data_IF_685038774730
#
_entry.id   IF_685038774730
#
_cell.length_a   1.000
_cell.length_b   1.000
_cell.length_c   1.000
_cell.angle_alpha   90.00
_cell.angle_beta   90.00
_cell.angle_gamma   90.00
#
_symmetry.space_group_name_H-M   'P 1'
#
loop_
_entity.id
_entity.type
_entity.pdbx_description
1 polymer ?
#
# COMPACT_ATOMS: atom_id res chain seq x y z
N UNK A 1 -13.14 -46.55 -14.20
CA UNK A 1 -12.05 -46.12 -14.45
C UNK A 1 -11.77 -44.43 -15.05
N UNK A 2 -12.00 -44.80 -16.38
CA UNK A 2 -11.69 -43.44 -16.82
C UNK A 2 -12.30 -42.07 -16.93
N UNK A 3 -13.78 -42.69 -16.86
CA UNK A 3 -15.12 -41.03 -15.93
C UNK A 3 -14.32 -40.82 -14.94
N UNK A 4 -13.73 -41.27 -13.79
CA UNK A 4 -13.57 -41.06 -12.45
C UNK A 4 -11.83 -40.34 -12.83
N UNK A 5 -11.41 -40.81 -13.60
CA UNK A 5 -10.14 -39.90 -14.28
C UNK A 5 -10.35 -38.62 -15.22
N UNK A 6 -11.45 -38.43 -15.44
CA UNK A 6 -11.75 -36.81 -16.39
C UNK A 6 -12.45 -35.79 -15.24
N UNK A 7 -13.28 -36.91 -14.14
CA UNK A 7 -13.53 -35.71 -13.20
C UNK A 7 -12.77 -35.16 -12.32
N UNK A 8 -11.54 -35.59 -12.28
CA UNK A 8 -10.36 -35.46 -11.43
C UNK A 8 -10.13 -34.04 -12.10
N UNK A 9 -9.93 -33.92 -13.65
CA UNK A 9 -9.01 -32.81 -14.30
C UNK A 9 -9.89 -32.26 -14.31
N UNK A 10 -11.25 -31.90 -14.13
CA UNK A 10 -11.98 -30.77 -14.22
C UNK A 10 -12.59 -30.45 -13.00
N UNK A 11 -12.46 -30.86 -11.75
CA UNK A 11 -11.69 -30.32 -10.20
C UNK A 11 -10.84 -29.51 -9.84
N UNK A 12 -9.42 -29.89 -11.00
CA UNK A 12 -8.46 -28.79 -10.85
C UNK A 12 -8.25 -27.34 -11.84
N UNK A 13 -9.47 -27.17 -12.35
CA UNK A 13 -9.30 -25.96 -13.09
C UNK A 13 -10.20 -24.89 -12.43
N UNK A 14 -10.75 -24.85 -11.23
CA UNK A 14 -11.36 -24.18 -10.34
C UNK A 14 -10.62 -23.55 -9.48
N UNK A 15 -8.96 -23.36 -9.59
CA UNK A 15 -8.22 -22.93 -8.76
C UNK A 15 -8.45 -21.42 -8.78
N UNK A 16 -8.93 -21.12 -7.72
CA UNK A 16 -8.94 -19.71 -7.29
C UNK A 16 -8.35 -18.81 -7.19
N UNK A 17 -8.58 -17.68 -8.51
CA UNK A 17 -7.95 -16.37 -8.69
C UNK A 17 -8.58 -15.64 -7.66
N UNK A 18 -7.20 -15.55 -7.46
CA UNK A 18 -7.10 -14.42 -6.01
C UNK A 18 -6.89 -12.82 -7.17
N UNK A 19 -8.02 -12.28 -7.24
CA UNK A 19 -7.71 -10.90 -7.57
C UNK A 19 -6.50 -10.13 -6.86
N UNK A 20 -5.26 -9.89 -6.98
CA UNK A 20 -4.42 -9.31 -6.47
C UNK A 20 -4.25 -7.79 -7.37
N UNK A 21 -4.73 -6.61 -6.53
CA UNK A 21 -4.44 -5.13 -7.15
C UNK A 21 -3.19 -4.57 -6.88
N UNK A 22 -2.41 -4.57 -8.05
CA UNK A 22 -0.89 -3.78 -7.90
C UNK A 22 -0.75 -2.44 -8.56
N UNK A 23 -0.89 -1.48 -7.60
CA UNK A 23 -0.09 -0.10 -7.98
C UNK A 23 1.10 0.82 -8.11
N UNK A 24 1.22 1.39 -8.63
CA UNK A 24 2.53 2.13 -8.51
C UNK A 24 2.28 3.78 -8.44
N UNK A 25 3.29 3.89 -7.53
CA UNK A 25 3.13 5.41 -6.99
C UNK A 25 4.17 6.11 -8.08
N UNK A 26 3.21 7.43 -8.54
CA UNK A 26 4.34 8.05 -9.49
C UNK A 26 5.61 8.81 -8.70
N UNK A 27 6.34 9.32 -9.63
CA UNK A 27 7.53 9.93 -9.70
C UNK A 27 7.48 11.08 -8.21
N UNK A 28 8.23 11.19 -7.29
CA UNK A 28 7.89 11.54 -6.26
C UNK A 28 8.65 13.21 -6.52
N UNK A 29 8.00 14.47 -6.22
CA UNK A 29 8.61 15.98 -6.32
C UNK A 29 9.42 16.30 -5.37
N UNK A 30 9.69 15.45 -4.40
CA UNK A 30 10.23 15.30 -3.02
C UNK A 30 11.36 14.34 -2.98
N UNK A 31 11.20 13.44 -2.88
CA UNK A 31 12.11 12.12 -3.44
C UNK A 31 12.04 11.52 -4.84
N UNK A 32 13.07 11.90 -5.61
CA UNK A 32 12.85 11.66 -7.39
C UNK A 32 13.25 10.23 -7.61
N UNK A 33 13.77 10.01 -6.67
CA UNK A 33 14.70 8.81 -6.93
C UNK A 33 13.58 7.39 -6.25
N UNK A 34 12.66 7.90 -5.36
CA UNK A 34 11.99 6.77 -4.71
C UNK A 34 10.88 6.15 -5.75
N UNK A 35 10.91 4.44 -5.59
CA UNK A 35 9.92 4.00 -6.29
C UNK A 35 9.38 2.91 -5.10
N UNK A 36 7.56 3.49 -5.23
CA UNK A 36 6.75 2.70 -5.09
C UNK A 36 6.36 2.22 -5.40
N UNK A 37 5.55 0.81 -4.67
CA UNK A 37 4.36 -0.25 -5.55
C UNK A 37 3.67 -0.51 -3.97
N UNK A 38 2.73 -0.39 -4.46
CA UNK A 38 1.92 -1.65 -3.45
C UNK A 38 0.89 -2.28 -3.87
N UNK A 39 0.79 -3.60 -3.00
CA UNK A 39 0.01 -4.81 -3.73
C UNK A 39 -1.18 -4.42 -2.39
N UNK A 40 -2.87 -4.96 -3.32
CA UNK A 40 -3.95 -5.13 -2.54
C UNK A 40 -4.39 -5.96 -3.01
N UNK A 41 -5.24 -6.83 -1.80
CA UNK A 41 -5.73 -8.18 -1.60
C UNK A 41 -7.16 -8.20 -1.28
N UNK A 42 -7.81 -8.46 -0.74
CA UNK A 42 -9.26 -8.70 -0.30
C UNK A 42 -8.87 -10.07 0.32
N UNK A 43 -9.70 -10.35 1.25
CA UNK A 43 -9.29 -11.24 2.30
C UNK A 43 -10.64 -11.97 2.46
N UNK A 44 -10.84 -13.55 3.36
CA UNK A 44 -12.32 -13.85 3.15
C UNK A 44 -12.56 -13.48 4.19
N UNK A 45 -12.69 -12.25 5.09
CA UNK A 45 -13.64 -11.56 5.81
C UNK A 45 -13.83 -9.65 5.35
N UNK A 46 -13.87 -9.59 3.42
CA UNK A 46 -13.72 -8.47 2.86
C UNK A 46 -12.57 -7.67 3.65
N UNK A 47 -11.85 -7.65 4.46
CA UNK A 47 -10.84 -7.10 4.73
C UNK A 47 -9.30 -6.64 3.42
N UNK A 48 -9.32 -5.23 3.13
CA UNK A 48 -8.08 -5.18 2.19
C UNK A 48 -7.19 -5.03 2.43
N UNK A 49 -5.99 -5.96 2.36
CA UNK A 49 -4.51 -6.31 3.02
C UNK A 49 -3.79 -5.74 2.26
N UNK A 50 -3.14 -4.47 2.58
CA UNK A 50 -2.12 -3.97 1.70
C UNK A 50 -1.06 -3.82 2.28
N UNK A 51 -0.32 -4.51 1.05
CA UNK A 51 1.40 -4.64 1.50
C UNK A 51 1.59 -3.52 0.72
N UNK A 52 2.64 -2.74 0.92
CA UNK A 52 3.58 -1.01 0.65
C UNK A 52 4.61 -1.64 0.78
N UNK A 53 5.82 -1.41 -0.80
CA UNK A 53 7.65 -1.29 -0.59
C UNK A 53 7.55 0.35 -1.20
N UNK A 54 9.02 0.54 -0.86
CA UNK A 54 8.89 2.10 -1.25
C UNK A 54 10.62 1.97 -1.27
N UNK A 55 11.23 1.69 -2.45
CA UNK A 55 12.63 1.73 -2.55
C UNK A 55 13.27 3.25 -2.75
N UNK A 56 14.50 3.13 -2.61
CA UNK A 56 15.10 4.64 -2.49
C UNK A 56 14.85 5.60 -2.23
N UNK A 57 14.21 5.11 -0.62
CA UNK A 57 13.49 6.21 0.19
C UNK A 57 14.06 7.45 0.65
N UNK A 58 14.29 8.86 0.65
CA UNK A 58 15.28 9.07 1.58
C UNK A 58 14.82 9.11 3.12
N UNK A 59 15.41 8.95 3.94
CA UNK A 59 15.02 9.46 5.53
C UNK A 59 14.49 10.60 6.07
N UNK A 60 13.02 10.63 6.65
CA UNK A 60 12.56 11.87 7.20
C UNK A 60 13.17 12.66 7.73
N UNK A 61 14.52 12.58 8.20
CA UNK A 61 15.04 13.25 9.02
C UNK A 61 16.97 14.18 8.01
N UNK A 62 16.36 13.80 6.55
CA UNK A 62 16.86 14.28 5.14
C UNK A 62 16.00 15.26 4.67
N UNK A 63 14.79 15.59 5.10
CA UNK A 63 13.97 16.25 4.41
C UNK A 63 14.49 17.61 4.64
N UNK A 64 13.52 18.59 3.85
CA UNK A 64 13.34 19.92 4.24
C UNK A 64 11.59 20.21 4.18
N UNK A 65 11.69 20.96 5.26
CA UNK A 65 11.77 20.75 6.00
C UNK A 65 11.78 19.73 6.52
N UNK A 66 13.14 18.95 7.65
CA UNK A 66 12.56 17.72 8.09
C UNK A 66 11.70 17.12 8.50
N UNK A 67 11.26 15.80 9.39
CA UNK A 67 10.54 14.96 9.76
C UNK A 67 10.57 13.77 10.62
N UNK A 68 9.92 12.98 11.12
CA UNK A 68 10.36 11.99 12.16
C UNK A 68 10.08 10.89 10.87
N UNK A 69 9.13 10.79 10.06
CA UNK A 69 8.06 9.82 10.10
C UNK A 69 7.59 9.66 8.55
N UNK A 70 7.14 8.46 7.83
CA UNK A 70 6.25 8.58 6.72
C UNK A 70 5.14 7.65 7.46
N UNK A 71 4.26 8.81 7.39
CA UNK A 71 2.91 7.89 7.25
C UNK A 71 2.04 7.36 5.77
N UNK A 72 1.13 6.73 5.92
CA UNK A 72 0.77 5.81 4.81
C UNK A 72 -0.96 5.95 5.07
N UNK A 73 -1.14 6.61 3.69
CA UNK A 73 -2.72 6.94 3.96
C UNK A 73 -3.34 6.04 2.73
N UNK A 74 -5.22 5.91 3.05
CA UNK A 74 -5.87 5.65 2.23
C UNK A 74 -7.03 6.41 1.86
N UNK A 75 -7.19 6.79 1.22
CA UNK A 75 -8.62 7.68 0.57
C UNK A 75 -9.33 6.85 0.57
N UNK A 76 -10.76 6.69 1.21
CA UNK A 76 -11.46 5.38 1.33
C UNK A 76 -12.79 6.11 0.00
N UNK A 77 -13.78 4.98 -0.02
CA UNK A 77 -14.78 5.30 -1.26
C UNK A 77 -15.56 6.25 -0.70
N UNK A 78 -15.83 6.37 0.79
CA UNK A 78 -16.53 7.35 1.51
C UNK A 78 -15.88 8.36 1.21
N UNK A 79 -14.67 9.05 0.91
CA UNK A 79 -13.95 9.86 0.65
C UNK A 79 -13.31 10.56 1.88
N UNK A 80 -13.04 9.72 2.59
CA UNK A 80 -12.25 9.75 4.24
C UNK A 80 -10.64 9.50 3.83
N UNK A 81 -10.05 10.35 4.03
CA UNK A 81 -8.60 10.01 4.41
C UNK A 81 -8.05 9.23 6.07
N UNK A 82 -7.89 7.93 5.40
CA UNK A 82 -7.55 6.84 6.92
C UNK A 82 -6.30 6.90 7.02
N UNK A 83 -5.24 7.43 8.48
CA UNK A 83 -4.07 6.86 8.54
C UNK A 83 -3.98 5.13 8.52
N UNK A 84 -3.55 4.93 7.66
CA UNK A 84 -3.02 3.14 7.76
C UNK A 84 -1.74 2.33 8.08
N UNK A 85 -1.19 3.42 8.81
CA UNK A 85 0.03 2.89 9.39
C UNK A 85 1.33 4.16 9.00
N UNK A 86 2.91 3.47 9.31
CA UNK A 86 3.92 4.14 9.32
C UNK A 86 4.65 2.87 8.54
N UNK A 87 5.44 3.60 7.72
CA UNK A 87 6.64 2.94 6.64
C UNK A 87 7.67 2.27 8.11
N UNK A 88 8.30 0.97 7.60
CA UNK A 88 9.53 0.86 8.61
C UNK A 88 10.44 1.28 7.47
N UNK A 89 11.12 1.79 7.93
CA UNK A 89 12.21 2.43 7.05
C UNK A 89 13.51 1.58 7.40
N UNK A 90 14.47 0.87 6.39
CA UNK A 90 15.25 -0.64 6.58
C UNK A 90 16.63 0.65 6.33
N UNK A 91 17.84 -0.06 7.02
CA UNK A 91 19.26 0.77 6.84
C UNK A 91 19.30 1.15 4.78
N UNK A 92 18.97 -0.04 4.02
CA UNK A 92 18.83 0.32 3.19
C UNK A 92 18.20 1.32 1.85
N UNK A 93 17.76 2.29 2.96
CA UNK A 93 16.67 2.86 2.23
C UNK A 93 15.45 2.64 1.71
N UNK A 94 14.78 1.57 2.35
CA UNK A 94 13.78 0.91 1.45
C UNK A 94 12.72 1.33 2.82
N UNK A 95 11.53 1.50 2.38
CA UNK A 95 10.39 1.63 3.19
C UNK A 95 9.25 0.47 2.80
N UNK A 96 8.97 -0.23 4.36
CA UNK A 96 8.18 -1.28 4.04
C UNK A 96 6.92 -1.27 5.03
N UNK A 97 5.56 -1.49 4.65
CA UNK A 97 4.01 -2.28 5.51
C UNK A 97 3.42 -3.00 4.75
N UNK A 98 2.66 -3.69 6.04
CA UNK A 98 1.64 -4.53 5.35
C UNK A 98 0.56 -4.52 6.74
N UNK A 99 -0.34 -4.13 6.25
CA UNK A 99 -1.95 -3.73 6.98
C UNK A 99 -2.92 -4.18 6.63
N UNK A 100 -3.99 -4.45 7.11
CA UNK A 100 -5.37 -4.77 6.95
C UNK A 100 -6.02 -4.10 7.02
N UNK A 101 -7.48 -3.48 6.21
CA UNK A 101 -8.09 -2.23 6.70
C UNK A 101 -9.50 -2.80 6.35
N UNK A 102 -10.37 -2.23 6.75
CA UNK A 102 -12.17 -2.87 6.55
C UNK A 102 -12.74 -2.05 5.17
N UNK A 103 -12.09 -0.51 5.26
CA UNK A 103 -12.77 0.19 4.24
C UNK A 103 -12.19 -0.27 3.01
N UNK A 104 -13.26 0.03 1.78
CA UNK A 104 -12.33 -0.33 0.07
C UNK A 104 -11.28 1.52 -0.41
N UNK A 105 -10.36 1.24 -0.06
CA UNK A 105 -8.85 1.88 -0.73
C UNK A 105 -9.42 2.72 -1.93
N UNK A 106 -9.24 3.59 -2.30
CA UNK A 106 -9.56 3.87 -4.09
C UNK A 106 -8.34 5.17 -3.97
N UNK A 107 -7.44 5.75 -3.39
CA UNK A 107 -5.91 5.96 -3.68
C UNK A 107 -5.31 5.65 -2.45
N UNK A 108 -4.03 4.97 -2.64
CA UNK A 108 -3.05 5.93 -1.14
C UNK A 108 -1.66 6.78 -1.71
N UNK A 109 -1.72 7.64 -0.74
CA UNK A 109 -0.47 8.09 -0.43
C UNK A 109 0.37 8.13 1.18
N UNK A 110 1.45 8.81 0.52
CA UNK A 110 2.44 8.92 1.78
C UNK A 110 3.08 10.73 2.55
N UNK A 111 2.83 10.72 3.59
CA UNK A 111 3.24 12.09 3.81
C UNK A 111 4.46 12.15 4.62
N UNK A 112 5.38 12.86 4.57
CA UNK A 112 5.92 13.06 5.70
C UNK A 112 5.84 13.99 6.79
N UNK A 113 5.91 12.99 8.20
CA UNK A 113 5.23 13.54 9.14
C UNK A 113 6.27 14.06 10.61
N UNK A 114 5.49 14.90 12.16
CA UNK A 114 6.25 14.92 12.79
C UNK A 114 5.80 13.62 13.72
N UNK A 115 4.42 13.19 13.72
CA UNK A 115 4.01 12.47 14.65
C UNK A 115 3.17 11.02 13.85
N UNK A 116 3.30 9.94 13.89
CA UNK A 116 2.75 8.65 13.68
C UNK A 116 1.32 8.53 13.92
N UNK A 117 0.40 8.81 14.87
CA UNK A 117 -0.58 8.78 15.39
C UNK A 117 -1.83 9.65 15.25
N UNK A 118 -1.56 10.47 14.03
CA UNK A 118 -2.25 11.72 13.30
C UNK A 118 -3.54 11.40 12.99
N UNK A 119 -4.36 12.21 12.70
CA UNK A 119 -5.95 11.97 12.44
C UNK A 119 -5.72 12.29 11.05
N UNK A 120 -5.64 13.53 10.64
CA UNK A 120 -5.15 14.11 9.66
C UNK A 120 -3.91 14.13 8.97
N UNK A 121 -3.85 14.01 7.39
CA UNK A 121 -2.54 14.28 6.83
C UNK A 121 -1.67 15.84 6.79
N UNK A 122 -0.28 15.90 7.17
CA UNK A 122 -0.37 17.21 6.70
C UNK A 122 -0.05 17.52 5.05
N UNK A 123 0.42 18.57 4.92
CA UNK A 123 0.69 19.59 3.71
C UNK A 123 1.79 19.23 3.10
N UNK A 124 2.74 17.60 3.64
CA UNK A 124 4.05 17.07 3.57
C UNK A 124 3.82 16.10 2.74
N UNK A 125 3.11 16.18 1.24
CA UNK A 125 3.01 14.78 0.88
C UNK A 125 4.40 14.46 -0.57
N UNK A 126 4.75 13.21 -0.52
CA UNK A 126 5.31 12.55 -1.23
C UNK A 126 5.15 11.80 -2.72
N UNK A 127 4.20 11.41 -2.61
CA UNK A 127 3.61 11.02 -3.69
C UNK A 127 2.14 10.22 -3.46
N UNK A 128 1.49 10.14 -4.55
CA UNK A 128 -0.28 9.51 -3.99
C UNK A 128 -0.69 9.15 -5.21
N UNK A 129 -1.19 7.97 -5.44
CA UNK A 129 -1.58 6.94 -6.48
C UNK A 129 -2.98 7.11 -7.12
N UNK A 130 -2.95 7.30 -8.87
CA UNK A 130 -3.75 7.40 -9.33
C UNK A 130 -4.71 6.48 -8.17
N UNK A 131 -6.65 7.00 -8.96
CA UNK A 131 -7.54 6.09 -8.63
C UNK A 131 -7.44 4.87 -9.05
N UNK A 132 -8.23 3.48 -8.23
CA UNK A 132 -7.90 2.11 -8.74
C UNK A 132 -9.29 1.55 -8.22
#
# INVERSE_FOLDING_TARGET
>A
MKTLRTFFVMLLLVALGSCSTSVKFPISKIVPAADGVAKINVDKNDNYQISLTVKHLAKPERLSPPKNQYVVWALTQEAENVNIGRLAISKSMSGSMKTSIPFKPVQLFITAEDYGNIVEPSNFELFRTDKF
#
